data_IF_256997176225
#
_entry.id   IF_256997176225
#
_cell.length_a   1.000
_cell.length_b   1.000
_cell.length_c   1.000
_cell.angle_alpha   90.00
_cell.angle_beta   90.00
_cell.angle_gamma   90.00
#
_symmetry.space_group_name_H-M   'P 1'
#
loop_
_entity.id
_entity.type
_entity.pdbx_description
1 polymer ?
#
# COMPACT_ATOMS: atom_id res chain seq x y z
N UNK A 1 -19.33 3.39 -21.42
CA UNK A 1 -18.44 3.05 -20.76
C UNK A 1 -18.02 4.29 -20.15
N UNK A 2 -17.11 4.02 -19.32
CA UNK A 2 -16.48 4.24 -17.99
C UNK A 2 -15.40 4.59 -18.48
N UNK A 3 -15.08 6.25 -18.98
CA UNK A 3 -13.20 5.91 -19.26
C UNK A 3 -12.32 6.35 -18.14
N UNK A 4 -11.58 4.99 -18.09
CA UNK A 4 -10.62 5.05 -17.35
C UNK A 4 -8.88 5.54 -17.40
N UNK A 5 -8.29 6.72 -17.03
CA UNK A 5 -6.96 7.17 -17.94
C UNK A 5 -5.70 6.36 -16.88
N UNK A 6 -5.25 6.01 -17.06
CA UNK A 6 -4.05 5.56 -16.42
C UNK A 6 -2.45 6.45 -16.44
N UNK A 7 -1.80 6.98 -15.69
CA UNK A 7 -0.73 7.62 -16.17
C UNK A 7 0.26 6.60 -15.42
N UNK A 8 1.46 6.39 -16.10
CA UNK A 8 2.17 5.19 -15.59
C UNK A 8 2.03 3.94 -16.57
N UNK A 9 2.67 3.67 -17.20
CA UNK A 9 2.89 2.78 -17.60
C UNK A 9 3.73 1.66 -17.15
N UNK A 10 4.12 1.53 -16.35
CA UNK A 10 4.76 0.34 -15.27
C UNK A 10 4.25 -0.57 -14.78
N UNK A 11 5.05 -1.55 -13.76
CA UNK A 11 4.04 -3.15 -13.42
C UNK A 11 2.70 -2.44 -12.77
N UNK A 12 2.50 -1.23 -12.30
CA UNK A 12 1.28 -1.00 -11.26
C UNK A 12 0.60 -0.53 -12.17
N UNK A 13 0.71 0.44 -13.36
CA UNK A 13 -0.14 0.93 -13.92
C UNK A 13 -0.37 -0.12 -15.50
N UNK A 14 0.37 -0.91 -15.86
CA UNK A 14 -0.43 -2.54 -16.37
C UNK A 14 -1.31 -3.18 -16.10
N UNK A 15 -0.94 -3.53 -14.58
CA UNK A 15 -1.96 -3.91 -13.90
C UNK A 15 -3.21 -3.19 -13.65
N UNK A 16 -3.22 -2.06 -13.16
CA UNK A 16 -4.48 -1.60 -13.36
C UNK A 16 -5.13 -1.34 -14.74
N UNK A 17 -4.24 -1.45 -15.56
CA UNK A 17 -5.24 -1.54 -16.97
C UNK A 17 -5.98 -2.92 -17.38
N UNK A 18 -5.22 -3.70 -16.90
CA UNK A 18 -5.51 -4.82 -17.27
C UNK A 18 -6.93 -5.21 -16.48
N UNK A 19 -6.91 -4.91 -15.05
CA UNK A 19 -7.73 -5.29 -13.95
C UNK A 19 -9.23 -3.85 -14.85
N UNK A 20 -8.47 -2.75 -15.40
CA UNK A 20 -10.12 -2.14 -16.17
C UNK A 20 -10.75 -2.65 -16.86
N UNK A 21 -9.61 -2.86 -17.92
CA UNK A 21 -10.42 -3.72 -18.95
C UNK A 21 -11.11 -5.02 -18.50
N UNK A 22 -10.66 -6.03 -17.62
CA UNK A 22 -11.52 -7.48 -17.37
C UNK A 22 -13.33 -6.76 -16.60
N UNK A 23 -13.11 -5.55 -15.72
CA UNK A 23 -13.86 -4.74 -15.18
C UNK A 23 -14.98 -3.90 -16.21
N UNK A 24 -14.43 -3.70 -17.33
CA UNK A 24 -15.88 -2.96 -18.83
C UNK A 24 -15.55 -1.65 -18.66
N UNK A 25 -14.20 -1.32 -18.73
CA UNK A 25 -14.05 0.06 -18.32
C UNK A 25 -12.75 0.50 -20.01
N UNK A 26 -13.29 1.77 -20.14
CA UNK A 26 -13.03 2.07 -21.44
C UNK A 26 -11.16 1.98 -20.72
N UNK A 27 -10.25 1.71 -21.63
CA UNK A 27 -8.99 2.17 -20.94
C UNK A 27 -8.08 2.99 -21.43
N UNK A 28 -7.29 4.15 -21.37
CA UNK A 28 -6.35 4.56 -22.25
C UNK A 28 -5.10 4.64 -21.36
N UNK A 29 -3.85 4.09 -21.59
CA UNK A 29 -2.68 4.08 -20.54
C UNK A 29 -1.86 5.62 -21.07
N UNK A 30 -0.94 6.38 -20.64
CA UNK A 30 -0.42 6.91 -20.95
C UNK A 30 0.74 7.22 -20.18
N UNK A 31 2.28 7.16 -20.41
CA UNK A 31 3.13 7.50 -19.98
C UNK A 31 4.45 8.58 -20.70
N UNK A 32 5.06 9.45 -20.09
CA UNK A 32 6.31 10.33 -20.47
C UNK A 32 7.42 9.19 -20.60
N UNK A 33 7.45 7.99 -20.04
CA UNK A 33 8.64 7.20 -20.65
C UNK A 33 8.29 5.89 -21.27
N UNK A 34 9.49 5.19 -21.85
CA UNK A 34 9.30 4.16 -22.66
C UNK A 34 8.04 2.81 -21.46
N UNK A 35 7.18 2.41 -22.20
CA UNK A 35 6.85 1.32 -21.44
C UNK A 35 7.11 0.16 -22.09
N UNK A 36 7.66 -0.37 -21.17
CA UNK A 36 8.51 -1.73 -21.85
C UNK A 36 7.84 -3.47 -21.87
N UNK A 37 6.15 -2.96 -21.05
CA UNK A 37 5.63 -4.07 -21.66
C UNK A 37 4.26 -4.01 -22.34
N UNK A 38 4.76 -2.92 -23.51
CA UNK A 38 3.24 -2.44 -24.21
C UNK A 38 2.85 -3.49 -24.90
N UNK A 39 3.36 -4.35 -25.35
CA UNK A 39 2.72 -5.60 -26.17
C UNK A 39 1.22 -6.08 -25.28
N UNK A 40 1.34 -6.64 -23.90
CA UNK A 40 0.52 -6.54 -23.09
C UNK A 40 -0.25 -5.86 -23.32
N UNK A 41 -0.62 -4.76 -23.17
CA UNK A 41 -1.93 -3.33 -23.83
C UNK A 41 -2.42 -3.97 -24.97
N UNK A 42 -1.65 -3.91 -25.80
CA UNK A 42 -2.06 -4.03 -27.59
C UNK A 42 -2.57 -5.72 -27.44
N UNK A 43 -2.03 -6.53 -27.12
CA UNK A 43 -2.85 -8.24 -26.84
C UNK A 43 -3.68 -7.92 -26.11
N UNK A 44 -4.44 -7.06 -25.69
CA UNK A 44 -5.59 -6.70 -24.92
C UNK A 44 -6.50 -5.47 -25.33
N UNK A 45 -6.62 -4.90 -26.47
CA UNK A 45 -7.29 -4.08 -26.82
C UNK A 45 -7.07 -3.16 -25.82
N UNK A 46 -5.92 -2.16 -25.51
CA UNK A 46 -6.22 -1.34 -24.45
C UNK A 46 -5.36 -0.24 -25.45
N UNK A 47 -5.98 1.04 -24.83
CA UNK A 47 -4.99 2.23 -26.38
C UNK A 47 -3.99 2.44 -24.93
N UNK A 48 -2.81 3.33 -25.71
CA UNK A 48 -1.83 3.09 -25.12
C UNK A 48 -0.97 4.63 -25.73
N UNK A 49 -0.07 5.40 -24.62
CA UNK A 49 1.04 6.36 -25.75
C UNK A 49 1.99 6.50 -24.48
N UNK A 50 3.09 6.60 -25.19
CA UNK A 50 4.61 6.55 -24.71
C UNK A 50 5.38 8.21 -25.15
N UNK A 51 6.27 8.28 -24.28
CA UNK A 51 7.03 9.53 -24.61
C UNK A 51 6.17 10.38 -24.38
N UNK A 52 4.89 10.76 -23.95
CA UNK A 52 3.89 11.73 -24.08
C UNK A 52 3.16 12.06 -22.92
N UNK A 53 2.12 13.04 -22.73
CA UNK A 53 0.76 13.18 -21.82
C UNK A 53 -0.14 13.73 -22.60
N UNK A 54 -0.95 13.41 -24.01
CA UNK A 54 -1.95 13.80 -24.85
C UNK A 54 -3.14 14.33 -23.45
N UNK A 55 -3.06 15.67 -23.42
CA UNK A 55 -3.94 16.15 -22.21
C UNK A 55 -5.60 16.25 -22.82
N UNK A 56 -5.87 16.40 -24.09
CA UNK A 56 -6.74 16.37 -24.72
C UNK A 56 -8.00 14.92 -24.54
N UNK A 57 -6.68 13.72 -24.46
CA UNK A 57 -7.26 13.08 -24.63
C UNK A 57 -7.98 12.37 -22.95
N UNK A 58 -6.49 12.66 -22.06
CA UNK A 58 -6.31 12.74 -20.69
C UNK A 58 -7.98 13.07 -20.13
N UNK A 59 -8.02 14.16 -20.14
CA UNK A 59 -8.96 15.47 -19.70
C UNK A 59 -10.17 15.16 -19.97
N UNK A 60 -10.75 13.98 -20.65
CA UNK A 60 -12.10 13.04 -21.60
C UNK A 60 -12.22 12.15 -19.94
N UNK A 61 -11.31 11.79 -19.23
CA UNK A 61 -11.90 10.84 -18.31
C UNK A 61 -12.34 11.20 -17.03
N UNK A 62 -13.24 9.86 -16.95
CA UNK A 62 -14.18 9.80 -15.64
C UNK A 62 -13.30 10.20 -14.52
N UNK A 63 -12.22 9.16 -14.10
CA UNK A 63 -11.25 9.20 -13.29
C UNK A 63 -9.97 8.30 -14.02
N UNK A 64 -8.65 9.15 -12.90
CA UNK A 64 -7.59 8.47 -13.68
C UNK A 64 -6.77 7.87 -12.09
N UNK A 65 -6.36 6.72 -12.28
CA UNK A 65 -5.44 6.14 -11.78
C UNK A 65 -4.14 6.55 -12.16
N UNK A 66 -3.03 6.64 -11.42
CA UNK A 66 -1.52 7.42 -10.75
C UNK A 66 -0.78 6.55 -10.47
N UNK A 67 0.45 6.37 -11.21
CA UNK A 67 1.07 5.35 -11.03
C UNK A 67 1.94 6.46 -9.76
N UNK A 68 2.48 5.66 -8.39
CA UNK A 68 2.98 6.08 -7.18
C UNK A 68 4.53 6.99 -7.77
N UNK A 69 4.53 6.97 -8.92
CA UNK A 69 6.25 7.39 -9.06
C UNK A 69 5.79 8.89 -9.95
N UNK A 70 4.70 9.34 -10.19
CA UNK A 70 4.05 10.38 -10.81
C UNK A 70 3.69 11.63 -9.32
N UNK A 71 4.66 12.76 -9.89
CA UNK A 71 4.44 13.81 -7.98
C UNK A 71 3.44 14.36 -8.72
N UNK A 72 2.52 14.75 -7.58
CA UNK A 72 1.10 15.42 -7.77
C UNK A 72 2.07 16.84 -8.35
N UNK A 73 2.56 17.20 -8.68
CA UNK A 73 2.98 18.42 -9.05
C UNK A 73 3.11 18.98 -10.43
N UNK A 74 3.55 17.85 -11.04
CA UNK A 74 3.64 17.90 -12.12
C UNK A 74 2.16 18.32 -12.66
N UNK A 75 2.68 19.07 -14.06
CA UNK A 75 1.13 20.09 -14.80
C UNK A 75 0.16 18.99 -15.15
N UNK A 76 0.25 17.74 -15.62
CA UNK A 76 -0.70 16.98 -16.21
C UNK A 76 -1.58 16.78 -15.06
N UNK A 77 -1.02 16.66 -13.36
CA UNK A 77 -2.03 16.19 -12.32
C UNK A 77 -2.64 17.69 -12.04
N UNK A 78 -1.78 18.47 -11.90
CA UNK A 78 -2.91 20.09 -11.66
C UNK A 78 -3.92 19.94 -12.50
N UNK A 79 -3.66 19.84 -13.64
CA UNK A 79 -4.81 20.36 -14.83
C UNK A 79 -6.24 19.43 -14.76
N UNK A 80 -5.72 17.91 -13.71
CA UNK A 80 -6.52 16.64 -14.00
C UNK A 80 -7.52 17.61 -12.84
N UNK A 81 -7.07 17.70 -11.59
CA UNK A 81 -7.43 18.45 -10.30
C UNK A 81 -8.42 19.65 -10.53
N UNK A 82 -7.91 20.35 -11.16
CA UNK A 82 -8.54 21.64 -11.85
C UNK A 82 -10.12 21.74 -12.55
N UNK A 83 -9.33 20.40 -13.45
CA UNK A 83 -11.30 19.79 -13.97
C UNK A 83 -11.85 19.37 -13.00
N UNK A 84 -11.56 18.80 -11.69
CA UNK A 84 -12.75 18.32 -11.23
C UNK A 84 -12.49 16.56 -11.00
N UNK A 85 -11.72 15.98 -11.64
CA UNK A 85 -11.42 14.57 -12.12
C UNK A 85 -10.76 14.06 -10.96
N UNK A 86 -11.70 12.91 -10.72
CA UNK A 86 -11.06 12.00 -9.48
C UNK A 86 -9.50 11.45 -9.47
N UNK A 87 -8.48 12.17 -8.90
CA UNK A 87 -7.03 11.24 -9.60
C UNK A 87 -6.71 10.39 -7.97
N UNK A 88 -6.64 8.64 -7.66
CA UNK A 88 -6.68 7.81 -7.26
C UNK A 88 -5.23 7.17 -7.63
N UNK A 89 -4.29 6.31 -6.24
CA UNK A 89 -3.89 5.25 -6.71
C UNK A 89 -4.48 4.06 -6.64
N UNK A 90 -3.74 3.20 -7.68
CA UNK A 90 -3.68 1.81 -8.09
C UNK A 90 -4.23 0.95 -6.70
N UNK A 91 -3.77 0.87 -5.99
CA UNK A 91 -4.09 0.73 -4.63
C UNK A 91 -5.69 0.41 -4.47
N UNK A 92 -6.18 2.18 -4.25
CA UNK A 92 -7.07 2.47 -4.20
C UNK A 92 -8.22 1.76 -5.18
N UNK A 93 -7.79 1.61 -6.52
CA UNK A 93 -8.72 0.98 -7.83
C UNK A 93 -8.74 -0.39 -7.55
N UNK A 94 -7.93 -0.98 -7.46
CA UNK A 94 -7.51 -2.74 -7.30
C UNK A 94 -8.71 -2.67 -5.90
N UNK A 95 -8.85 -2.28 -4.70
CA UNK A 95 -9.16 -2.85 -3.96
C UNK A 95 -10.84 -2.58 -3.95
N UNK A 96 -11.41 -2.04 -4.85
CA UNK A 96 -12.60 -2.02 -5.24
C UNK A 96 -13.26 -3.47 -6.16
N UNK A 97 -12.48 -4.52 -6.48
CA UNK A 97 -12.24 -5.47 -7.20
C UNK A 97 -11.97 -6.67 -6.42
N UNK A 98 -11.96 -6.84 -5.26
CA UNK A 98 -11.51 -7.88 -4.41
C UNK A 98 -12.60 -8.12 -3.00
N UNK A 99 -12.57 -9.75 -2.51
CA UNK A 99 -13.14 -9.24 -0.93
C UNK A 99 -12.26 -9.81 -0.16
N UNK A 100 -11.12 -10.27 -0.39
CA UNK A 100 -9.90 -10.44 0.59
C UNK A 100 -9.94 -9.87 1.76
N UNK A 101 -9.37 -10.85 2.86
CA UNK A 101 -8.75 -9.65 3.79
C UNK A 101 -7.09 -8.95 3.51
N UNK A 102 -7.59 -7.71 4.29
CA UNK A 102 -6.15 -7.23 3.63
C UNK A 102 -4.83 -6.90 5.10
N UNK A 103 -4.13 -7.34 4.92
CA UNK A 103 -3.19 -6.93 5.72
C UNK A 103 -2.24 -5.73 4.99
N UNK A 104 -1.98 -4.74 5.47
CA UNK A 104 -1.48 -3.36 5.40
C UNK A 104 -0.08 -3.20 5.79
N UNK A 105 1.22 -3.00 4.97
CA UNK A 105 2.00 -2.59 5.65
C UNK A 105 2.86 -1.35 5.45
N UNK A 106 3.09 -0.54 6.08
CA UNK A 106 3.86 0.74 5.66
C UNK A 106 4.67 0.70 6.28
N UNK A 107 5.78 2.02 6.76
CA UNK A 107 7.04 2.30 7.26
C UNK A 107 8.39 2.94 6.79
N UNK A 108 9.05 3.44 7.08
CA UNK A 108 10.72 4.06 6.30
C UNK A 108 11.11 2.56 5.97
N UNK A 109 11.12 2.01 7.50
CA UNK A 109 12.51 1.22 6.93
C UNK A 109 11.36 -0.77 7.55
N UNK A 110 11.90 -1.83 7.24
CA UNK A 110 11.80 -3.33 7.81
C UNK A 110 10.18 -3.93 6.75
N UNK A 111 9.45 -3.09 6.13
CA UNK A 111 8.23 -3.09 4.84
C UNK A 111 8.31 -4.40 4.52
N UNK A 112 9.23 -4.93 3.79
CA UNK A 112 9.11 -5.95 2.70
C UNK A 112 9.60 -7.11 3.84
N UNK A 113 10.97 -7.30 4.74
CA UNK A 113 10.71 -8.23 5.48
C UNK A 113 9.75 -8.85 6.22
N UNK A 114 9.20 -7.83 6.77
CA UNK A 114 7.79 -7.89 7.49
C UNK A 114 6.59 -8.60 6.50
N UNK A 115 6.18 -8.07 5.26
CA UNK A 115 5.28 -8.33 4.46
C UNK A 115 5.12 -9.77 3.81
N UNK A 116 6.87 -10.06 3.92
CA UNK A 116 6.66 -11.37 3.32
C UNK A 116 6.97 -12.49 4.25
N UNK A 117 7.33 -12.12 5.67
CA UNK A 117 7.15 -13.25 6.36
C UNK A 117 5.52 -13.19 7.36
N UNK A 118 4.93 -12.55 7.00
CA UNK A 118 3.60 -12.29 7.43
C UNK A 118 2.92 -13.12 5.87
N UNK A 119 3.39 -12.72 4.81
CA UNK A 119 2.71 -13.96 3.67
C UNK A 119 3.27 -15.55 3.91
N UNK A 120 4.52 -15.41 4.22
CA UNK A 120 5.11 -16.87 4.28
C UNK A 120 4.31 -17.54 5.68
N UNK A 121 3.82 -17.00 6.96
CA UNK A 121 3.37 -17.79 8.39
C UNK A 121 1.67 -18.05 7.59
N UNK A 122 0.97 -17.26 6.78
CA UNK A 122 -0.64 -17.17 6.61
C UNK A 122 -0.04 -18.24 4.85
N UNK A 123 0.92 -18.34 4.50
CA UNK A 123 0.72 -19.56 3.46
C UNK A 123 1.25 -20.82 4.27
N UNK A 124 1.76 -21.11 5.35
CA UNK A 124 2.30 -22.06 5.98
C UNK A 124 0.94 -22.67 7.08
N UNK A 125 0.08 -21.88 7.19
CA UNK A 125 -0.95 -22.05 7.73
C UNK A 125 -1.88 -22.83 6.87
N UNK A 126 -1.55 -23.08 5.22
CA UNK A 126 -2.66 -23.27 4.42
C UNK A 126 -3.63 -22.39 4.07
N UNK A 127 -3.66 -20.81 3.90
CA UNK A 127 -4.24 -20.44 3.65
C UNK A 127 -3.99 -20.15 1.79
N UNK A 128 -5.05 -19.14 1.12
CA UNK A 128 -4.53 -18.65 -0.07
C UNK A 128 -4.39 -17.43 0.13
N UNK A 129 -3.20 -16.44 -0.16
CA UNK A 129 -2.50 -15.85 0.39
C UNK A 129 -1.80 -15.13 -1.20
N UNK A 130 -2.03 -14.04 -1.35
CA UNK A 130 -1.40 -12.73 -2.50
C UNK A 130 -0.76 -11.74 -1.41
N UNK A 131 1.21 -11.90 -1.65
CA UNK A 131 1.81 -10.79 -1.03
C UNK A 131 1.79 -9.90 -2.54
N UNK A 132 1.83 -9.15 -2.22
CA UNK A 132 1.92 -7.87 -3.35
C UNK A 132 1.96 -6.27 -2.81
N UNK A 133 1.64 -5.35 -3.61
CA UNK A 133 1.80 -4.20 -3.53
C UNK A 133 3.13 -3.32 -4.00
N UNK A 134 4.23 -2.69 -3.10
CA UNK A 134 5.22 -2.50 -3.82
C UNK A 134 6.44 -3.22 -3.47
N UNK A 135 6.31 -4.42 -3.56
CA UNK A 135 7.22 -5.69 -3.52
C UNK A 135 6.36 -6.78 -4.52
N UNK A 136 7.16 -7.33 -5.28
CA UNK A 136 6.71 -8.77 -5.53
C UNK A 136 5.79 -8.76 -6.87
N UNK A 137 4.81 -9.16 -6.67
CA UNK A 137 3.65 -8.58 -8.09
C UNK A 137 2.90 -7.23 -8.05
N UNK A 138 2.61 -7.07 -8.87
CA UNK A 138 1.35 -5.98 -8.92
C UNK A 138 0.25 -5.98 -8.48
N UNK A 139 -0.56 -5.29 -7.40
CA UNK A 139 -1.68 -6.34 -6.77
C UNK A 139 -2.66 -5.44 -7.77
N UNK A 140 -3.08 -4.86 -8.89
CA UNK A 140 -4.27 -4.63 -9.66
C UNK A 140 -3.62 -6.16 -10.74
N UNK A 141 -2.76 -6.46 -11.19
CA UNK A 141 -2.52 -7.17 -12.25
C UNK A 141 -2.97 -8.59 -11.42
N UNK A 142 -2.65 -9.22 -10.09
CA UNK A 142 -2.66 -10.17 -9.41
C UNK A 142 -4.63 -10.57 -9.20
N UNK A 143 -5.07 -9.36 -9.11
CA UNK A 143 -6.64 -9.18 -8.60
C UNK A 143 -7.20 -9.34 -10.39
N UNK A 144 -6.79 -8.87 -11.21
CA UNK A 144 -7.09 -9.21 -12.51
C UNK A 144 -7.40 -10.62 -13.09
N UNK A 145 -5.97 -11.19 -12.04
CA UNK A 145 -6.59 -13.23 -12.68
C UNK A 145 -7.12 -13.74 -12.14
N UNK A 146 -7.46 -13.24 -10.90
CA UNK A 146 -7.94 -14.24 -9.59
C UNK A 146 -7.96 -13.26 -8.71
N UNK A 147 -9.21 -13.53 -7.39
CA UNK A 147 -9.21 -13.37 -6.09
C UNK A 147 -8.58 -13.71 -4.98
N UNK A 148 -7.97 -13.88 -3.63
CA UNK A 148 -7.42 -14.48 -2.95
C UNK A 148 -8.27 -14.45 -1.83
N UNK A 149 -8.04 -15.61 -0.66
CA UNK A 149 -8.94 -15.37 0.93
C UNK A 149 -7.79 -14.20 1.70
N UNK A 150 -6.99 -14.01 1.72
CA UNK A 150 -6.28 -12.91 2.47
C UNK A 150 -4.71 -12.75 1.49
N UNK A 151 -5.03 -11.07 1.43
CA UNK A 151 -4.22 -10.34 0.59
C UNK A 151 -3.09 -9.49 1.47
N UNK A 152 -1.19 -9.56 1.16
CA UNK A 152 -0.45 -8.71 2.24
C UNK A 152 0.11 -7.67 1.16
N UNK A 153 -0.27 -6.83 1.84
CA UNK A 153 0.44 -5.83 0.79
C UNK A 153 1.32 -4.89 1.24
N UNK A 154 2.45 -4.88 0.93
CA UNK A 154 3.49 -3.35 0.93
C UNK A 154 3.47 -2.16 0.57
N UNK A 155 3.07 -1.39 1.22
CA UNK A 155 2.28 0.74 0.94
C UNK A 155 3.82 1.03 0.98
N UNK A 156 3.84 1.93 0.13
CA UNK A 156 4.58 3.01 0.20
C UNK A 156 3.60 4.52 0.56
N UNK A 157 4.43 5.62 1.26
CA UNK A 157 4.00 6.67 1.30
C UNK A 157 3.29 7.52 0.16
N UNK A 158 3.45 7.38 -0.98
CA UNK A 158 2.71 7.58 -2.37
C UNK A 158 1.72 6.67 -3.08
N UNK A 159 1.84 5.64 -2.48
CA UNK A 159 0.37 4.88 -2.43
C UNK A 159 -0.78 5.11 -1.77
N UNK A 160 -0.60 5.55 -0.49
CA UNK A 160 -1.42 5.97 0.38
C UNK A 160 -1.81 7.43 0.12
N UNK A 161 -1.09 8.27 -0.50
CA UNK A 161 -1.54 9.64 -0.49
C UNK A 161 -2.82 9.41 -1.40
N UNK A 162 -2.78 8.97 -2.34
CA UNK A 162 -3.85 8.57 -3.80
C UNK A 162 -5.26 7.42 -2.90
N UNK A 163 -5.36 7.34 -1.62
CA UNK A 163 -6.38 6.28 -1.43
C UNK A 163 -7.64 7.38 -0.80
N UNK A 164 -8.97 6.77 -0.96
CA UNK A 164 -10.23 7.45 -0.41
C UNK A 164 -10.80 6.37 0.48
N UNK A 165 -11.12 5.26 -0.10
CA UNK A 165 -11.96 4.46 0.43
C UNK A 165 -11.25 3.14 0.92
N UNK A 166 -9.86 2.98 0.05
CA UNK A 166 -9.13 1.69 0.71
C UNK A 166 -9.35 1.47 2.24
N UNK A 167 -9.14 0.21 3.10
CA UNK A 167 -9.60 -0.26 4.07
C UNK A 167 -8.58 -1.00 4.66
N UNK A 168 -7.66 -0.88 5.12
CA UNK A 168 -6.63 -2.31 5.43
C UNK A 168 -8.11 -3.21 6.72
N UNK A 169 -8.27 -4.72 6.97
CA UNK A 169 -8.46 -5.13 8.04
C UNK A 169 -7.44 -5.04 9.25
N UNK A 170 -6.14 -5.37 8.89
CA UNK A 170 -4.79 -5.14 9.55
C UNK A 170 -4.23 -4.14 9.07
N UNK A 171 -3.71 -3.16 9.59
CA UNK A 171 -2.80 -1.98 9.29
C UNK A 171 -1.42 -1.89 10.03
N UNK A 172 -0.55 -1.91 9.59
CA UNK A 172 1.19 -2.24 10.14
C UNK A 172 1.72 -1.26 9.88
N UNK A 173 2.31 -0.07 11.37
CA UNK A 173 3.41 0.91 10.70
C UNK A 173 4.02 0.91 11.49
N UNK A 174 5.45 0.59 11.10
CA UNK A 174 6.76 0.17 11.68
C UNK A 174 7.69 0.69 12.17
N UNK A 175 7.56 2.09 11.16
CA UNK A 175 8.52 3.37 11.68
C UNK A 175 8.24 4.41 11.28
N UNK A 176 8.77 5.83 11.36
CA UNK A 176 8.49 6.80 10.65
C UNK A 176 10.07 7.90 10.49
N UNK A 177 10.71 7.46 9.86
CA UNK A 177 12.15 8.50 10.05
C UNK A 177 12.02 9.14 8.24
N UNK A 178 12.83 10.45 9.03
CA UNK A 178 12.76 11.31 7.60
C UNK A 178 13.41 10.57 6.35
N UNK A 179 12.64 10.70 5.06
CA UNK A 179 12.84 10.22 3.65
C UNK A 179 11.92 11.00 2.70
N UNK A 180 12.42 10.48 1.44
CA UNK A 180 11.62 11.33 0.51
C UNK A 180 10.72 12.61 0.72
N UNK A 181 11.69 13.43 1.52
CA UNK A 181 10.53 14.59 1.84
C UNK A 181 10.55 16.05 0.86
N UNK A 182 11.80 15.47 -0.43
CA UNK A 182 11.20 16.34 -1.64
C UNK A 182 10.06 16.20 -2.24
N UNK A 183 9.63 15.02 -1.79
CA UNK A 183 8.03 14.92 -2.71
C UNK A 183 6.99 15.52 -1.72
N UNK A 184 7.29 16.22 -0.28
CA UNK A 184 6.31 16.55 1.00
C UNK A 184 6.81 17.88 1.27
N UNK A 185 7.31 18.98 0.14
CA UNK A 185 7.57 20.02 0.27
C UNK A 185 9.01 20.40 0.97
N UNK A 186 9.79 19.33 1.48
CA UNK A 186 10.34 19.08 2.53
C UNK A 186 9.77 19.07 3.86
N UNK A 187 8.86 18.93 3.98
CA UNK A 187 8.23 19.21 5.37
C UNK A 187 8.28 17.13 5.85
N UNK A 188 8.44 17.50 7.04
CA UNK A 188 8.93 16.07 7.83
C UNK A 188 6.92 15.60 8.06
N UNK A 189 6.25 16.67 8.34
CA UNK A 189 5.05 16.58 8.91
C UNK A 189 3.80 15.76 7.31
N UNK A 190 4.64 16.37 6.84
CA UNK A 190 3.54 15.49 5.46
C UNK A 190 3.87 13.94 5.21
N UNK A 191 4.85 13.71 5.10
CA UNK A 191 5.25 12.25 5.30
C UNK A 191 4.56 11.98 6.14
N UNK A 192 4.42 12.20 7.39
CA UNK A 192 4.06 11.04 8.92
C UNK A 192 2.14 11.53 8.36
N UNK A 193 1.76 12.71 8.02
CA UNK A 193 0.41 12.25 7.76
C UNK A 193 0.39 11.33 6.47
N UNK A 194 1.02 11.43 5.37
CA UNK A 194 0.92 10.14 4.56
C UNK A 194 1.06 8.99 4.89
N UNK A 195 2.00 8.47 6.01
CA UNK A 195 1.58 6.93 6.13
C UNK A 195 0.33 6.66 7.51
N UNK A 196 -0.06 7.80 7.60
CA UNK A 196 -0.77 7.67 8.64
C UNK A 196 -2.36 7.34 8.19
N UNK A 197 -2.43 7.54 7.05
CA UNK A 197 -3.50 7.35 6.22
C UNK A 197 -3.93 5.85 6.05
N UNK A 198 -2.82 4.79 6.32
CA UNK A 198 -3.15 3.61 6.66
C UNK A 198 -4.29 3.33 7.35
N UNK A 199 -4.92 4.31 8.09
CA UNK A 199 -6.07 4.30 9.13
C UNK A 199 -7.06 4.62 8.57
N UNK A 200 -7.68 5.47 8.05
CA UNK A 200 -7.76 6.42 7.46
C UNK A 200 -9.77 5.30 7.88
N UNK A 201 -9.46 4.76 7.09
CA UNK A 201 -11.31 4.28 6.81
C UNK A 201 -11.40 3.08 7.52
N UNK A 202 -10.72 2.42 8.56
CA UNK A 202 -10.33 1.59 9.51
C UNK A 202 -11.82 2.21 10.52
N UNK A 203 -12.40 1.32 11.06
CA UNK A 203 -13.90 1.65 11.87
C UNK A 203 -12.55 0.15 13.29
N UNK A 204 -13.73 0.33 14.49
CA UNK A 204 -14.00 -0.39 15.87
C UNK A 204 -13.74 -2.11 15.72
N UNK A 205 -14.03 -2.67 14.21
CA UNK A 205 -13.65 -4.11 14.01
C UNK A 205 -11.98 -4.30 13.11
N UNK A 206 -11.56 -3.41 13.40
CA UNK A 206 -10.17 -3.29 12.64
C UNK A 206 -9.06 -3.38 13.50
N UNK A 207 -7.99 -3.30 13.15
CA UNK A 207 -6.67 -3.60 14.11
C UNK A 207 -5.44 -2.81 13.58
N UNK A 208 -5.25 -2.11 14.23
CA UNK A 208 -3.85 -1.39 13.80
C UNK A 208 -2.86 -1.68 14.45
N UNK A 209 -1.88 -2.16 14.12
CA UNK A 209 -0.37 -2.82 14.53
C UNK A 209 0.78 -1.37 14.65
N UNK A 210 1.06 -1.05 15.48
CA UNK A 210 2.16 0.26 15.82
C UNK A 210 3.63 -0.15 16.36
N UNK A 211 4.10 0.66 15.85
CA UNK A 211 5.79 0.82 17.09
C UNK A 211 5.59 1.65 18.12
N UNK A 212 5.30 1.38 19.45
CA UNK A 212 5.29 2.53 20.90
C UNK A 212 6.70 3.01 20.62
N UNK A 213 7.90 3.07 19.80
CA UNK A 213 9.23 3.31 20.26
C UNK A 213 9.01 4.53 19.39
N UNK A 214 8.54 4.31 18.03
CA UNK A 214 8.50 5.44 17.36
C UNK A 214 7.64 6.77 18.20
N UNK A 215 7.91 7.62 18.03
CA UNK A 215 7.31 9.01 18.98
C UNK A 215 6.24 9.84 17.81
N UNK A 216 6.52 9.50 16.25
CA UNK A 216 5.76 9.99 15.26
C UNK A 216 4.29 8.86 15.29
N UNK A 217 4.42 7.80 15.49
CA UNK A 217 3.67 7.29 15.23
C UNK A 217 2.45 7.40 16.23
N UNK A 218 2.98 7.36 18.04
CA UNK A 218 2.44 7.02 19.17
C UNK A 218 1.72 8.60 19.36
N UNK A 219 2.05 9.67 19.09
CA UNK A 219 1.70 10.93 19.46
C UNK A 219 0.99 11.12 17.82
N UNK A 220 0.86 10.82 16.86
CA UNK A 220 -0.06 11.29 15.95
C UNK A 220 -1.53 10.56 15.42
N UNK A 221 -0.95 9.31 15.91
CA UNK A 221 -2.21 8.52 15.69
C UNK A 221 -3.77 9.04 16.24
N UNK A 222 -4.25 9.31 15.09
CA UNK A 222 -5.83 9.35 15.90
C UNK A 222 -6.97 8.42 15.53
N UNK A 223 -7.03 7.35 15.41
CA UNK A 223 -8.00 6.36 15.41
C UNK A 223 -8.92 5.86 15.91
N UNK A 224 -9.69 5.27 15.60
CA UNK A 224 -11.19 4.72 16.16
C UNK A 224 -11.05 2.87 17.01
N UNK A 225 -9.66 2.65 15.48
CA UNK A 225 -9.75 1.26 15.53
C UNK A 225 -8.66 0.69 16.70
N UNK A 226 -8.73 -0.84 16.77
CA UNK A 226 -8.29 -1.42 17.99
C UNK A 226 -6.44 -1.25 17.98
N UNK A 227 -6.42 -0.39 18.81
CA UNK A 227 -4.42 -0.56 18.59
C UNK A 227 -4.14 -1.32 19.17
N UNK A 228 -2.97 -1.79 18.83
CA UNK A 228 -2.18 -3.01 19.49
C UNK A 228 -0.44 -2.30 19.22
N UNK A 229 0.21 -2.34 20.23
CA UNK A 229 1.13 -1.80 20.35
C UNK A 229 2.40 -2.72 20.56
N UNK A 230 3.85 -2.72 19.52
CA UNK A 230 4.62 -3.06 19.69
C UNK A 230 5.93 -2.28 20.11
N UNK A 231 7.11 -2.87 21.26
CA UNK A 231 7.87 -1.88 21.89
C UNK A 231 9.36 -2.82 21.84
N UNK A 232 10.28 -2.35 21.92
CA UNK A 232 11.34 -3.20 22.42
C UNK A 232 12.24 -2.62 23.67
N UNK A 233 11.38 -1.36 24.00
CA UNK A 233 12.04 -0.74 25.61
C UNK A 233 10.72 -0.63 26.41
N UNK A 234 9.55 -1.17 26.09
CA UNK A 234 8.10 -0.40 26.90
C UNK A 234 7.47 -2.19 27.05
N UNK A 235 7.26 -2.73 28.37
CA UNK A 235 6.26 -3.44 29.05
C UNK A 235 5.13 -3.31 28.61
N UNK A 236 3.80 -4.15 28.07
CA UNK A 236 3.14 -4.06 28.18
C UNK A 236 1.97 -5.14 29.43
N UNK A 237 1.36 -4.53 30.02
CA UNK A 237 0.46 -5.54 30.80
C UNK A 237 -1.00 -5.86 30.01
N UNK A 238 -1.65 -5.28 29.04
CA UNK A 238 -2.75 -5.74 28.50
C UNK A 238 -1.99 -6.16 27.06
N UNK A 239 -2.95 -6.04 25.90
CA UNK A 239 -2.31 -6.83 24.54
C UNK A 239 -1.78 -5.84 23.97
N UNK A 240 -0.36 -6.12 23.36
CA UNK A 240 0.86 -5.96 22.83
C UNK A 240 1.82 -6.74 22.71
N UNK A 241 2.78 -6.61 21.63
CA UNK A 241 4.15 -7.07 21.67
C UNK A 241 5.31 -6.58 22.16
N UNK A 242 6.18 -7.16 23.30
CA UNK A 242 7.59 -6.67 23.85
C UNK A 242 8.85 -7.26 23.76
N UNK A 243 9.53 -6.87 23.65
CA UNK A 243 10.83 -7.28 23.66
C UNK A 243 11.37 -7.86 25.37
N UNK A 244 11.78 -8.28 26.09
CA UNK A 244 11.97 -8.69 27.78
C UNK A 244 12.71 -9.82 27.43
N UNK A 245 14.16 -9.92 28.75
CA UNK A 245 15.11 -11.25 28.80
C UNK A 245 15.04 -12.19 27.78
N UNK A 246 15.97 -11.48 26.37
CA UNK A 246 15.88 -12.42 25.37
C UNK A 246 14.53 -13.15 24.62
N UNK A 247 13.68 -13.04 24.75
CA UNK A 247 12.11 -13.15 24.48
C UNK A 247 11.31 -12.05 23.95
N UNK A 248 10.26 -12.56 22.97
CA UNK A 248 9.38 -11.76 22.51
C UNK A 248 7.94 -12.04 23.28
N UNK A 249 7.20 -11.60 23.74
CA UNK A 249 5.79 -11.23 24.78
C UNK A 249 5.23 -10.98 24.02
N UNK A 250 4.15 -11.85 24.08
CA UNK A 250 2.76 -11.75 22.80
C UNK A 250 1.63 -11.67 23.79
N UNK A 251 1.41 -10.74 24.05
CA UNK A 251 -0.04 -10.45 25.32
C UNK A 251 -1.19 -10.58 24.65
N UNK A 252 -1.23 -11.08 23.15
CA UNK A 252 -2.94 -11.38 22.65
C UNK A 252 -3.27 -12.58 22.84
N UNK A 253 -3.02 -13.54 23.08
CA UNK A 253 -3.09 -14.82 23.28
C UNK A 253 -2.10 -15.85 24.73
N UNK A 254 -1.06 -14.88 24.93
CA UNK A 254 -0.73 -15.55 25.98
C UNK A 254 0.47 -15.97 25.58
N UNK A 255 1.16 -15.97 24.69
CA UNK A 255 2.27 -16.75 23.23
C UNK A 255 3.63 -16.03 24.08
N UNK A 256 4.79 -16.58 24.25
CA UNK A 256 6.00 -16.41 24.12
C UNK A 256 6.84 -17.01 22.84
N UNK A 257 7.77 -16.26 22.47
CA UNK A 257 8.61 -17.09 21.73
C UNK A 257 9.96 -16.42 21.83
N UNK A 258 11.18 -17.12 21.69
CA UNK A 258 12.68 -16.77 21.87
C UNK A 258 13.32 -16.15 21.07
N UNK A 259 14.21 -15.22 20.62
CA UNK A 259 14.84 -14.60 19.31
C UNK A 259 15.48 -16.19 18.47
N UNK A 260 15.92 -16.99 19.73
CA UNK A 260 16.98 -18.04 19.36
C UNK A 260 15.75 -18.88 17.79
N UNK A 261 14.39 -18.96 18.29
CA UNK A 261 13.49 -19.28 17.85
C UNK A 261 13.19 -18.80 16.07
N UNK A 262 14.11 -17.48 16.01
CA UNK A 262 14.08 -17.19 15.01
C UNK A 262 15.02 -16.75 13.96
N UNK A 263 14.82 -17.23 12.81
CA UNK A 263 15.58 -18.20 11.85
C UNK A 263 16.49 -16.44 11.18
N UNK A 264 16.11 -15.34 11.63
CA UNK A 264 16.82 -13.48 11.16
C UNK A 264 17.27 -13.49 12.61
N UNK A 265 18.52 -13.21 12.40
CA UNK A 265 19.26 -12.33 13.50
C UNK A 265 19.26 -11.49 13.37
N UNK A 266 19.59 -10.53 14.34
CA UNK A 266 19.78 -8.86 14.50
C UNK A 266 18.47 -8.33 14.84
N UNK A 267 18.71 -7.08 16.40
CA UNK A 267 17.34 -6.18 16.98
C UNK A 267 16.93 -5.91 15.90
N UNK A 268 17.02 -5.52 14.73
CA UNK A 268 15.88 -5.24 13.76
C UNK A 268 14.64 -6.09 12.90
N UNK A 269 15.57 -7.08 13.62
CA UNK A 269 14.51 -8.80 13.18
C UNK A 269 13.69 -9.03 13.86
N UNK A 270 13.87 -8.10 15.21
CA UNK A 270 12.68 -8.42 16.34
C UNK A 270 11.32 -7.82 16.52
N UNK A 271 11.96 -6.66 15.46
CA UNK A 271 10.90 -5.29 15.12
C UNK A 271 9.42 -6.38 14.52
#
# INVERSE_FOLDING_TARGET
MKKLVILGGGISGIGAALLAKKNGYDVFVSDKSIISEKEVLTNNDIKWEEGTHSIEEIMTASEVVKSPGIPDSVDVIKRIKEKGISVISEVEFAYRFTNAKIVAITGSNGKTTTTLLIGHILEKAGYDVLVAGNIGTGFSKSISERDYDYIVLELSSFQLDGIKDFKADIAILLNITPDHLDRYENRFENYIKSKLRITNNQNENDVFIYNYDDKNIREKSNTKTKMIPFSLNKEFENEGAFYKNNKININLNNNEMTIQDLALQGKHNVY
#
